data_IF_786739123426
#
_entry.id   IF_786739123426
#
_cell.length_a   1.000
_cell.length_b   1.000
_cell.length_c   1.000
_cell.angle_alpha   90.00
_cell.angle_beta   90.00
_cell.angle_gamma   90.00
#
_symmetry.space_group_name_H-M   'P 1'
#
loop_
_entity.id
_entity.type
_entity.pdbx_description
1 polymer ?
#
# COMPACT_ATOMS: atom_id res chain seq x y z
N UNK A 1 12.98 -16.18 -10.11
CA UNK A 1 11.52 -15.93 -10.04
C UNK A 1 11.14 -14.91 -10.66
N UNK A 2 10.40 -15.52 -11.55
CA UNK A 2 9.75 -13.90 -12.55
C UNK A 2 8.52 -13.81 -11.58
N UNK A 3 8.66 -12.72 -10.96
CA UNK A 3 7.52 -11.34 -10.35
C UNK A 3 6.93 -10.85 -11.29
N UNK A 4 5.49 -12.22 -11.93
CA UNK A 4 4.27 -11.28 -12.48
C UNK A 4 3.92 -9.77 -11.71
N UNK A 5 4.41 -8.93 -11.99
CA UNK A 5 4.24 -7.42 -11.73
C UNK A 5 3.52 -7.25 -12.52
N UNK A 6 2.06 -7.53 -11.95
CA UNK A 6 0.58 -6.37 -12.86
C UNK A 6 0.97 -5.18 -13.48
N UNK A 7 0.69 -5.31 -14.62
CA UNK A 7 1.15 -3.96 -15.55
C UNK A 7 -0.24 -3.66 -15.92
N UNK A 8 -0.61 -2.08 -15.70
CA UNK A 8 -1.70 -1.84 -16.88
C UNK A 8 -1.75 -1.72 -17.81
N UNK A 9 -2.69 -1.69 -18.66
CA UNK A 9 -2.68 -1.16 -20.09
C UNK A 9 -2.40 -0.27 -21.30
N UNK A 10 -1.02 0.65 -20.34
CA UNK A 10 0.03 1.01 -20.94
C UNK A 10 1.36 0.60 -20.15
N UNK A 11 0.95 -0.55 -19.77
CA UNK A 11 2.36 -1.63 -19.79
C UNK A 11 3.32 -0.89 -18.18
N UNK A 12 2.57 -0.09 -17.32
CA UNK A 12 3.15 0.40 -16.35
C UNK A 12 2.77 -0.65 -14.95
N UNK A 13 4.09 -0.75 -14.05
CA UNK A 13 3.28 -1.67 -12.72
C UNK A 13 2.45 -0.46 -12.19
N UNK A 14 1.57 -1.66 -11.58
CA UNK A 14 -0.02 -1.32 -10.93
C UNK A 14 0.83 -1.70 -9.39
N UNK A 15 0.39 -0.29 -8.52
CA UNK A 15 1.33 -0.04 -7.01
C UNK A 15 0.19 -0.32 -6.40
N UNK A 16 -0.89 -0.16 -6.86
CA UNK A 16 -1.85 -0.72 -5.64
C UNK A 16 -3.36 -1.10 -6.11
N UNK A 17 -4.04 -1.82 -5.94
CA UNK A 17 -5.33 -2.65 -6.55
C UNK A 17 -6.22 -2.05 -5.43
N UNK A 18 -7.37 -1.87 -6.14
CA UNK A 18 -8.85 -1.92 -6.03
C UNK A 18 -9.22 -3.31 -5.40
N UNK A 19 -10.00 -3.42 -3.77
CA UNK A 19 -10.55 -4.80 -3.60
C UNK A 19 -12.38 -4.48 -3.79
N UNK A 20 -12.96 -4.69 -4.12
CA UNK A 20 -14.72 -4.71 -4.02
C UNK A 20 -14.82 -5.43 -3.44
N UNK A 21 -16.16 -5.49 -2.09
CA UNK A 21 -16.26 -6.23 -1.32
C UNK A 21 -17.83 -6.78 -1.30
N UNK A 22 -18.33 -8.10 -1.29
CA UNK A 22 -20.31 -7.63 -1.48
C UNK A 22 -20.27 -7.75 -0.19
N UNK A 23 -19.63 -8.04 0.94
CA UNK A 23 -20.13 -8.26 2.35
C UNK A 23 -19.50 -7.38 3.32
N UNK A 24 -19.93 -6.62 4.14
CA UNK A 24 -19.05 -5.48 5.28
C UNK A 24 -18.11 -6.26 5.91
N UNK A 25 -18.49 -7.65 6.41
CA UNK A 25 -17.71 -8.51 7.32
C UNK A 25 -16.51 -9.13 6.46
N UNK A 26 -16.42 -9.68 5.50
CA UNK A 26 -15.18 -9.99 4.85
C UNK A 26 -14.34 -8.87 4.45
N UNK A 27 -14.53 -7.32 4.30
CA UNK A 27 -14.14 -6.35 3.89
C UNK A 27 -13.17 -6.17 5.34
N UNK A 28 -14.24 -6.01 6.39
CA UNK A 28 -13.40 -5.49 8.15
C UNK A 28 -12.33 -6.56 8.32
N UNK A 29 -12.24 -7.99 7.87
CA UNK A 29 -11.57 -9.08 8.21
C UNK A 29 -10.19 -9.09 7.38
N UNK A 30 -10.72 -8.73 6.16
CA UNK A 30 -9.24 -8.45 5.40
C UNK A 30 -8.56 -7.29 5.90
N UNK A 31 -9.30 -6.27 6.27
CA UNK A 31 -8.77 -4.83 7.08
C UNK A 31 -8.05 -4.84 8.02
N UNK A 32 -8.69 -6.16 8.96
CA UNK A 32 -7.75 -5.90 10.63
C UNK A 32 -6.65 -7.31 10.29
N UNK A 33 -6.18 -8.18 9.52
CA UNK A 33 -5.71 -8.36 9.04
C UNK A 33 -4.53 -8.00 8.86
N UNK A 34 -4.41 -6.76 7.88
CA UNK A 34 -3.92 -5.55 7.54
C UNK A 34 -2.59 -6.29 6.66
N UNK A 35 -2.80 -7.11 5.91
CA UNK A 35 -2.08 -8.03 4.82
C UNK A 35 -2.83 -8.97 4.31
N UNK A 36 -2.37 -9.42 2.99
CA UNK A 36 -2.89 -10.36 2.29
C UNK A 36 -1.78 -10.65 1.63
N UNK A 37 -1.80 -12.50 1.60
CA UNK A 37 -0.88 -13.13 0.75
C UNK A 37 -1.50 -13.82 -0.29
N UNK A 38 -0.91 -13.67 -1.53
CA UNK A 38 -1.32 -13.97 -3.19
C UNK A 38 0.10 -14.44 -3.53
N UNK A 39 -0.23 -16.02 -3.67
CA UNK A 39 0.75 -16.61 -4.76
C UNK A 39 2.59 -15.96 -4.06
N UNK A 40 2.58 -16.22 -2.51
CA UNK A 40 4.02 -15.88 -1.89
C UNK A 40 3.91 -14.97 -1.84
N UNK A 41 4.09 -13.73 -2.20
CA UNK A 41 3.94 -12.51 -2.06
C UNK A 41 2.86 -11.52 -1.33
N UNK A 42 3.25 -10.96 -0.16
CA UNK A 42 2.77 -10.08 1.16
C UNK A 42 1.87 -8.65 0.26
N UNK A 43 0.88 -8.70 0.63
CA UNK A 43 0.10 -7.35 0.29
C UNK A 43 -0.30 -6.45 1.28
N UNK A 44 0.70 -5.13 1.55
CA UNK A 44 -0.45 -4.21 2.54
C UNK A 44 -1.94 -4.01 2.28
N UNK A 45 -2.73 -4.14 3.25
CA UNK A 45 -3.77 -4.28 2.83
C UNK A 45 -4.29 -2.46 3.85
N UNK A 46 -4.60 -1.39 3.07
CA UNK A 46 -5.37 -0.40 3.93
C UNK A 46 -6.62 -0.39 3.20
N UNK A 47 -7.19 0.83 4.13
CA UNK A 47 -8.97 1.18 3.64
C UNK A 47 -8.95 2.14 2.63
N UNK A 48 -9.38 1.72 1.63
CA UNK A 48 -9.45 2.71 0.41
C UNK A 48 -10.72 3.75 1.04
N UNK A 49 -10.01 4.71 1.18
CA UNK A 49 -10.94 5.58 1.15
C UNK A 49 -11.06 6.19 -0.06
N UNK A 50 -12.49 6.87 -0.51
CA UNK A 50 -12.95 7.41 -1.97
C UNK A 50 -12.78 8.99 -1.35
N UNK A 51 -11.23 9.16 -2.99
CA UNK A 51 -11.19 10.98 -2.69
C UNK A 51 -12.89 11.78 -2.41
N UNK A 52 -12.97 12.15 -1.39
CA UNK A 52 -13.72 13.32 -0.97
C UNK A 52 -14.93 14.15 -1.45
N UNK A 53 -15.75 13.64 -2.68
CA UNK A 53 -16.39 15.15 -3.11
C UNK A 53 -16.11 16.26 -2.64
N UNK A 54 -15.68 17.23 -3.56
CA UNK A 54 -15.99 18.40 -2.48
C UNK A 54 -16.96 19.60 -3.00
N UNK A 55 -17.30 19.91 -2.12
CA UNK A 55 -18.63 21.07 -2.52
C UNK A 55 -17.89 22.35 -3.28
N UNK A 56 -18.77 22.11 -4.16
CA UNK A 56 -18.20 23.48 -4.94
C UNK A 56 -19.80 24.07 -5.50
N UNK A 57 -19.68 24.92 -4.84
CA UNK A 57 -21.26 26.47 -5.31
C UNK A 57 -20.99 26.33 -6.59
N UNK A 58 -22.57 26.00 -7.10
CA UNK A 58 -22.52 26.66 -8.95
C UNK A 58 -22.89 28.23 -9.15
N UNK A 59 -22.60 28.94 -8.06
CA UNK A 59 -22.99 30.14 -8.40
C UNK A 59 -21.68 30.84 -8.19
N UNK A 60 -20.86 30.62 -7.03
CA UNK A 60 -19.61 31.66 -7.16
C UNK A 60 -18.22 31.14 -7.86
N UNK A 61 -18.56 28.88 -7.62
CA UNK A 61 -17.50 28.28 -8.06
C UNK A 61 -16.34 28.50 -6.64
N UNK A 62 -16.94 28.99 -5.47
CA UNK A 62 -16.16 28.59 -4.24
C UNK A 62 -16.60 27.43 -3.94
N UNK A 63 -15.43 26.98 -3.04
CA UNK A 63 -15.50 25.55 -2.40
C UNK A 63 -16.29 26.26 -1.02
N UNK A 64 -16.61 24.72 -0.77
CA UNK A 64 -17.26 24.83 1.05
C UNK A 64 -18.42 25.23 1.16
N UNK A 65 -19.54 25.61 0.63
CA UNK A 65 -20.85 26.16 1.08
C UNK A 65 -21.72 25.58 -0.38
N UNK A 66 -23.17 25.96 0.13
CA UNK A 66 -24.18 25.33 -0.51
C UNK A 66 -24.52 26.87 -1.42
N UNK A 67 -25.38 26.95 -2.84
CA UNK A 67 -25.67 27.91 -3.59
C UNK A 67 -26.81 28.51 -2.51
N UNK A 68 -27.26 28.36 -1.50
CA UNK A 68 -28.35 28.74 -0.87
C UNK A 68 -27.27 29.03 0.25
N UNK A 69 -26.66 28.71 0.44
CA UNK A 69 -25.47 29.80 1.95
C UNK A 69 -24.30 30.55 1.17
N UNK A 70 -24.48 31.18 -0.10
CA UNK A 70 -23.69 31.87 -1.15
C UNK A 70 -23.52 33.12 -1.02
N UNK A 71 -22.66 34.07 -0.40
CA UNK A 71 -22.38 35.69 -0.26
C UNK A 71 -22.98 36.42 -1.38
N UNK A 72 -22.51 35.79 -2.60
CA UNK A 72 -22.72 36.31 -4.25
C UNK A 72 -24.56 36.31 -4.69
N UNK A 73 -25.64 36.56 -3.89
CA UNK A 73 -26.70 36.05 -4.07
C UNK A 73 -27.19 36.84 -5.62
N UNK A 74 -26.63 38.28 -5.93
CA UNK A 74 -27.08 38.76 -7.05
C UNK A 74 -25.90 39.17 -8.16
N UNK A 75 -25.14 38.37 -8.06
CA UNK A 75 -23.59 38.48 -8.98
C UNK A 75 -23.64 36.85 -9.15
N UNK A 76 -22.92 36.51 -10.25
CA UNK A 76 -22.38 35.20 -10.71
C UNK A 76 -21.61 35.28 -10.93
N UNK A 77 -20.41 34.22 -10.72
CA UNK A 77 -19.24 34.14 -11.61
C UNK A 77 -18.78 33.38 -12.78
N UNK A 78 -18.70 33.69 -13.59
CA UNK A 78 -17.70 33.20 -14.98
C UNK A 78 -17.42 31.38 -14.81
N UNK A 79 -17.51 30.73 -15.06
CA UNK A 79 -16.69 29.10 -14.81
C UNK A 79 -15.58 28.94 -15.57
N UNK A 80 -15.80 30.15 -16.61
CA UNK A 80 -14.05 29.90 -17.89
C UNK A 80 -13.53 30.50 -17.21
N UNK A 81 -13.78 32.25 -17.63
CA UNK A 81 -12.50 33.55 -16.91
C UNK A 81 -12.73 34.14 -15.50
N UNK A 82 -13.59 33.33 -14.18
CA UNK A 82 -13.41 33.86 -13.11
C UNK A 82 -14.36 35.19 -12.66
N UNK A 83 -14.53 36.14 -14.16
CA UNK A 83 -15.30 37.20 -13.78
C UNK A 83 -16.53 37.25 -12.81
N UNK A 84 -17.01 38.10 -12.03
CA UNK A 84 -18.34 38.25 -11.69
C UNK A 84 -19.25 39.07 -12.41
N UNK A 85 -21.03 38.58 -12.58
CA UNK A 85 -21.65 39.11 -13.27
C UNK A 85 -22.68 38.71 -12.79
N UNK A 86 -23.09 39.66 -13.15
CA UNK A 86 -24.76 39.64 -12.66
C UNK A 86 -26.04 38.92 -13.86
N UNK A 87 -26.23 38.36 -14.94
CA UNK A 87 -26.27 37.60 -15.36
C UNK A 87 -24.89 36.79 -16.45
N UNK A 88 -25.12 35.44 -16.51
CA UNK A 88 -24.30 35.08 -17.27
C UNK A 88 -24.57 34.94 -18.53
N UNK A 89 -26.00 34.97 -19.18
CA UNK A 89 -26.77 35.19 -19.81
C UNK A 89 -25.79 36.48 -20.98
N UNK A 90 -25.49 37.74 -20.32
CA UNK A 90 -24.70 38.43 -21.14
C UNK A 90 -24.07 38.56 -20.50
N UNK A 91 -23.13 38.26 -20.36
CA UNK A 91 -21.37 38.23 -19.94
C UNK A 91 -21.15 37.68 -21.46
N UNK A 92 -20.07 38.86 -21.44
CA UNK A 92 -19.41 38.37 -22.44
C UNK A 92 -17.68 37.68 -21.84
N UNK A 93 -17.71 36.69 -22.13
CA UNK A 93 -16.15 35.97 -21.75
C UNK A 93 -15.50 36.12 -22.63
N UNK A 94 -14.31 36.23 -21.80
CA UNK A 94 -12.71 37.06 -22.36
C UNK A 94 -12.32 35.40 -22.92
N UNK A 95 -13.19 33.92 -22.39
CA UNK A 95 -12.62 32.81 -23.30
C UNK A 95 -10.84 31.83 -22.47
N UNK A 96 -10.37 33.58 -21.58
CA UNK A 96 -8.95 32.68 -20.70
C UNK A 96 -9.81 31.59 -19.96
N UNK A 97 -9.41 30.88 -19.41
CA UNK A 97 -9.15 30.11 -18.62
C UNK A 97 -8.55 30.46 -17.18
N UNK A 98 -9.17 30.83 -16.14
CA UNK A 98 -8.80 30.92 -15.27
C UNK A 98 -9.68 30.87 -13.90
N UNK A 99 -9.17 30.04 -12.81
CA UNK A 99 -9.05 29.50 -11.57
C UNK A 99 -9.59 30.14 -10.80
N UNK A 100 -10.72 30.33 -10.17
CA UNK A 100 -11.33 31.40 -9.00
C UNK A 100 -10.49 31.24 -7.42
N UNK A 101 -9.70 29.75 -7.37
CA UNK A 101 -9.18 29.35 -6.29
C UNK A 101 -7.87 29.55 -6.17
N UNK A 102 -7.01 29.31 -7.27
CA UNK A 102 -5.52 29.26 -8.08
C UNK A 102 -4.97 30.56 -8.41
N UNK A 103 -5.81 31.10 -9.62
CA UNK A 103 -5.61 32.15 -10.79
C UNK A 103 -4.75 31.02 -11.94
N UNK A 104 -4.66 30.17 -11.90
CA UNK A 104 -3.86 29.05 -12.77
C UNK A 104 -4.74 29.38 -14.08
N UNK A 105 -4.43 28.47 -14.89
CA UNK A 105 -5.05 28.51 -16.69
C UNK A 105 -5.59 27.20 -16.62
N UNK A 106 -7.14 27.16 -15.63
CA UNK A 106 -7.93 25.62 -16.02
C UNK A 106 -8.90 26.67 -15.22
N UNK A 107 -10.58 25.76 -15.67
CA UNK A 107 -11.54 26.10 -15.32
C UNK A 107 -11.72 25.59 -13.56
N UNK A 108 -12.61 26.64 -13.00
CA UNK A 108 -12.85 26.30 -11.83
C UNK A 108 -13.18 25.29 -10.70
N UNK A 109 -13.31 24.15 -11.56
CA UNK A 109 -13.77 22.73 -11.10
C UNK A 109 -12.83 21.89 -11.33
N UNK A 110 -11.75 22.29 -12.06
CA UNK A 110 -10.78 20.83 -12.79
C UNK A 110 -9.98 20.74 -11.46
N UNK A 111 -10.17 19.08 -11.81
CA UNK A 111 -9.62 17.83 -10.67
C UNK A 111 -7.94 18.48 -10.46
N UNK A 112 -7.40 19.09 -11.45
CA UNK A 112 -5.71 19.48 -11.17
C UNK A 112 -5.48 20.54 -10.65
N UNK A 113 -6.57 21.33 -10.05
CA UNK A 113 -6.45 22.43 -9.18
C UNK A 113 -6.06 21.99 -8.06
N UNK A 114 -3.92 22.79 -7.91
CA UNK A 114 -3.38 22.22 -6.39
C UNK A 114 -4.73 22.71 -5.09
N UNK A 115 -5.11 23.87 -5.35
CA UNK A 115 -5.75 24.36 -3.91
C UNK A 115 -7.39 23.56 -3.84
N UNK A 116 -8.24 23.02 -4.76
CA UNK A 116 -9.08 21.41 -4.59
C UNK A 116 -8.67 20.05 -4.21
N UNK A 117 -7.02 20.06 -4.81
CA UNK A 117 -6.34 18.73 -4.32
C UNK A 117 -6.10 19.06 -2.94
N UNK A 118 -5.57 20.17 -2.54
CA UNK A 118 -5.55 20.38 -1.21
C UNK A 118 -6.81 20.03 -0.08
N UNK A 119 -7.62 20.50 -0.66
CA UNK A 119 -8.94 20.66 0.00
C UNK A 119 -9.62 19.40 -0.07
N UNK A 120 -9.31 19.10 -0.81
CA UNK A 120 -9.95 17.30 -1.03
C UNK A 120 -9.28 16.22 -0.17
N UNK A 121 -7.54 16.53 0.37
CA UNK A 121 -6.85 15.93 0.88
C UNK A 121 -7.21 15.91 2.41
N UNK A 122 -7.68 17.50 2.84
CA UNK A 122 -8.03 17.45 4.08
C UNK A 122 -8.86 17.47 4.42
N UNK A 123 -10.00 17.36 3.46
CA UNK A 123 -11.59 16.55 3.37
C UNK A 123 -11.39 15.39 4.16
N UNK A 124 -10.85 14.80 2.76
CA UNK A 124 -10.78 13.09 3.34
C UNK A 124 -9.84 12.71 4.50
N UNK A 125 -8.79 13.36 4.94
CA UNK A 125 -7.98 13.42 6.64
C UNK A 125 -9.32 13.35 7.45
N UNK A 126 -9.63 14.17 7.20
CA UNK A 126 -10.83 14.55 8.65
C UNK A 126 -12.12 13.67 8.80
N UNK A 127 -12.35 13.38 7.44
CA UNK A 127 -13.19 12.26 7.46
C UNK A 127 -12.24 10.63 8.48
N UNK A 128 -11.10 10.47 7.91
CA UNK A 128 -10.77 9.47 8.55
C UNK A 128 -10.42 9.30 9.90
N UNK A 129 -10.37 10.38 10.25
CA UNK A 129 -9.51 10.73 11.56
C UNK A 129 -10.49 10.79 12.58
N UNK A 130 -12.48 10.69 12.06
CA UNK A 130 -13.46 10.47 12.71
C UNK A 130 -13.45 9.56 13.02
N UNK A 131 -13.55 8.25 11.92
CA UNK A 131 -13.68 6.95 11.92
C UNK A 131 -12.28 6.09 12.55
N UNK A 132 -11.48 6.56 12.78
CA UNK A 132 -10.61 5.53 14.73
C UNK A 132 -10.80 6.29 15.60
N UNK A 133 -11.39 5.19 16.82
CA UNK A 133 -11.36 5.47 17.70
C UNK A 133 -9.76 6.04 18.53
N UNK A 134 -10.02 7.44 18.73
CA UNK A 134 -9.43 8.30 19.57
C UNK A 134 -8.29 7.54 20.48
N UNK A 135 -7.00 7.33 20.31
CA UNK A 135 -5.67 7.45 21.10
C UNK A 135 -4.53 7.68 20.06
N UNK A 136 -3.70 8.46 20.67
CA UNK A 136 -2.59 9.05 20.14
C UNK A 136 -3.03 10.75 19.27
N UNK A 137 -2.50 11.63 20.79
CA UNK A 137 -1.22 12.85 20.12
C UNK A 137 -1.91 13.52 19.05
N UNK A 138 -2.71 14.84 19.62
CA UNK A 138 -2.37 15.89 19.12
C UNK A 138 -0.87 16.72 18.70
N UNK A 139 -0.87 16.25 17.12
CA UNK A 139 0.00 17.44 16.29
C UNK A 139 -1.04 18.35 15.48
N UNK A 140 -0.90 19.24 16.12
CA UNK A 140 -1.88 20.88 15.02
C UNK A 140 -0.77 21.04 14.64
N UNK A 141 -0.60 20.93 12.77
CA UNK A 141 -0.33 21.80 11.59
C UNK A 141 -0.92 23.21 11.95
N UNK A 142 -0.18 24.28 12.38
CA UNK A 142 -0.66 25.57 12.02
C UNK A 142 -0.43 25.71 10.87
N UNK A 143 -1.67 26.30 10.19
CA UNK A 143 -1.80 27.31 9.71
C UNK A 143 -2.95 27.49 8.95
N UNK A 144 -3.54 29.07 9.34
CA UNK A 144 -4.64 30.30 8.50
C UNK A 144 -5.74 29.82 7.95
N UNK A 145 -6.44 30.31 8.46
CA UNK A 145 -7.51 30.09 7.75
C UNK A 145 -8.16 31.75 8.29
N UNK A 146 -7.95 33.15 7.80
CA UNK A 146 -8.75 33.75 8.49
C UNK A 146 -10.04 34.08 7.81
N UNK A 147 -11.01 35.15 8.68
CA UNK A 147 -11.95 35.49 8.51
C UNK A 147 -13.32 34.10 8.89
N UNK A 148 -13.43 34.36 10.10
CA UNK A 148 -14.85 34.23 10.70
C UNK A 148 -15.80 35.48 11.61
N UNK A 149 -16.85 36.01 11.13
CA UNK A 149 -16.96 37.13 12.23
C UNK A 149 -17.44 36.72 13.23
N UNK A 150 -16.61 38.05 14.42
CA UNK A 150 -17.10 37.78 15.88
C UNK A 150 -18.49 38.24 15.95
N UNK A 151 -19.15 37.54 17.11
CA UNK A 151 -19.84 38.30 17.92
C UNK A 151 -19.13 38.50 19.00
N UNK A 152 -19.77 39.96 19.13
CA UNK A 152 -19.92 40.72 20.42
C UNK A 152 -20.08 40.51 21.70
N UNK A 153 -20.14 40.36 23.06
CA UNK A 153 -20.01 40.47 24.03
C UNK A 153 -18.71 41.26 24.98
N UNK A 154 -19.55 42.14 25.54
CA UNK A 154 -18.58 43.08 26.72
C UNK A 154 -18.60 42.16 27.94
N UNK A 155 -17.00 41.92 28.83
CA UNK A 155 -17.53 42.20 29.87
C UNK A 155 -16.15 42.21 30.68
N UNK A 156 -16.29 43.78 31.86
CA UNK A 156 -15.16 44.09 32.73
C UNK A 156 -14.32 42.87 33.50
N UNK A 157 -13.24 42.52 33.95
CA UNK A 157 -12.67 42.55 35.19
C UNK A 157 -11.41 42.23 35.19
N UNK A 158 -10.56 43.22 35.66
CA UNK A 158 -9.29 43.40 36.27
C UNK A 158 -9.68 42.85 37.73
N UNK A 159 -8.79 41.60 37.83
CA UNK A 159 -8.55 41.34 39.79
C UNK A 159 -7.11 40.96 39.40
N UNK A 160 -6.58 41.37 41.09
CA UNK A 160 -5.15 41.49 41.52
C UNK A 160 -4.63 40.26 41.51
N UNK A 161 -2.98 40.40 41.32
CA UNK A 161 -2.63 38.94 41.86
C UNK A 161 -2.12 38.35 43.31
N UNK A 162 -2.69 39.25 44.50
CA UNK A 162 -2.24 38.81 45.83
C UNK A 162 -2.97 38.31 46.46
N UNK A 163 -4.13 37.08 46.22
CA UNK A 163 -4.23 36.08 46.89
C UNK A 163 -4.16 34.59 46.71
N UNK A 164 -2.86 34.24 45.95
CA UNK A 164 -2.51 32.89 45.77
C UNK A 164 -2.43 32.13 46.72
N UNK A 165 -1.21 32.95 47.74
CA UNK A 165 0.06 32.82 48.66
C UNK A 165 -0.59 32.09 49.91
N UNK A 166 -1.83 32.26 50.33
CA UNK A 166 -2.11 31.42 51.93
C UNK A 166 -2.92 30.33 51.76
N UNK A 167 -3.12 29.78 50.73
CA UNK A 167 -4.01 28.83 50.88
C UNK A 167 -2.98 26.76 50.65
N UNK A 168 -1.61 26.38 50.57
CA UNK A 168 -1.21 25.77 50.15
C UNK A 168 -0.84 24.80 51.54
N UNK A 169 -1.75 23.95 52.23
CA UNK A 169 -1.41 22.85 53.40
C UNK A 169 -1.76 21.81 52.88
N UNK A 170 -0.74 21.10 52.92
CA UNK A 170 -0.17 19.84 53.03
C UNK A 170 -1.03 18.28 51.69
N UNK A 171 -2.02 18.94 51.51
CA UNK A 171 -2.48 17.79 50.47
C UNK A 171 -2.52 17.94 49.37
N UNK A 172 -1.77 18.80 48.34
CA UNK A 172 -1.28 18.79 47.34
C UNK A 172 -0.21 17.95 46.40
N UNK A 173 1.15 17.64 47.83
CA UNK A 173 1.85 16.99 47.58
C UNK A 173 1.60 15.31 47.79
N UNK A 174 0.36 14.95 48.46
CA UNK A 174 0.03 13.23 48.99
C UNK A 174 -0.55 13.29 47.18
N UNK A 175 -1.25 14.41 46.81
CA UNK A 175 -2.10 13.60 45.71
C UNK A 175 -1.25 13.47 44.37
N UNK A 176 -0.04 14.09 44.43
CA UNK A 176 0.95 13.78 43.25
C UNK A 176 1.45 13.07 43.58
N UNK A 177 2.14 12.29 44.57
CA UNK A 177 2.40 11.15 44.90
C UNK A 177 1.46 9.77 44.31
N UNK A 178 0.74 9.90 44.88
CA UNK A 178 -0.89 8.73 44.30
C UNK A 178 -0.70 8.26 42.78
N UNK A 179 -0.46 9.68 42.28
CA UNK A 179 -0.78 9.99 40.75
C UNK A 179 0.32 8.94 40.15
N UNK A 180 1.62 10.18 40.66
CA UNK A 180 2.89 8.96 40.58
C UNK A 180 3.04 7.38 40.72
N UNK A 181 2.92 7.23 41.63
CA UNK A 181 2.56 5.91 42.08
C UNK A 181 1.62 5.29 40.75
N UNK A 182 0.44 5.39 40.58
CA UNK A 182 -0.47 5.22 39.44
C UNK A 182 -0.29 5.03 38.06
N UNK A 183 0.91 6.10 37.75
CA UNK A 183 1.52 6.18 36.42
C UNK A 183 2.24 4.91 36.58
N UNK A 184 3.61 4.53 37.45
CA UNK A 184 4.63 3.86 37.69
C UNK A 184 3.76 2.33 37.67
N UNK A 185 2.53 2.31 37.74
CA UNK A 185 1.79 0.52 37.33
C UNK A 185 1.11 0.72 36.56
N UNK A 186 1.10 1.35 35.93
CA UNK A 186 0.14 1.48 34.34
C UNK A 186 1.56 1.24 33.38
N UNK A 187 2.81 2.30 33.86
CA UNK A 187 3.99 1.70 32.39
C UNK A 187 4.48 0.59 33.08
N UNK A 188 4.29 -0.27 34.10
CA UNK A 188 4.86 -1.42 34.42
C UNK A 188 3.95 -2.62 33.86
N UNK A 189 2.65 -2.36 33.87
CA UNK A 189 1.69 -3.29 33.28
C UNK A 189 1.60 -3.30 32.05
N UNK A 190 1.73 -2.28 31.25
CA UNK A 190 1.68 -1.89 29.72
C UNK A 190 3.92 -2.56 29.18
N UNK A 191 4.10 -2.60 29.76
CA UNK A 191 5.86 -2.93 29.62
C UNK A 191 5.69 -4.23 29.85
N UNK A 192 5.31 -5.21 30.56
CA UNK A 192 4.91 -6.27 30.94
C UNK A 192 4.46 -7.26 29.90
N UNK A 193 2.56 -6.26 29.53
CA UNK A 193 2.19 -6.99 27.92
C UNK A 193 2.96 -6.93 27.11
N UNK A 194 3.55 -5.82 26.90
CA UNK A 194 4.49 -5.62 25.27
C UNK A 194 5.65 -6.77 25.20
N UNK A 195 5.77 -7.21 26.77
CA UNK A 195 7.22 -8.07 26.59
C UNK A 195 6.67 -9.85 26.19
N UNK A 196 5.53 -9.62 26.65
CA UNK A 196 4.54 -11.20 26.25
C UNK A 196 4.08 -10.97 25.13
N UNK A 197 3.59 -9.82 24.34
CA UNK A 197 3.63 -10.14 22.47
C UNK A 197 4.73 -10.30 22.20
N UNK A 198 5.85 -9.63 22.53
CA UNK A 198 7.32 -9.85 22.05
C UNK A 198 7.38 -11.45 21.63
N UNK A 199 7.22 -12.02 23.17
CA UNK A 199 8.01 -13.01 23.09
C UNK A 199 6.80 -14.33 21.96
N UNK A 200 5.79 -14.09 22.19
CA UNK A 200 4.46 -15.03 21.45
C UNK A 200 4.99 -14.03 19.68
N UNK A 201 5.20 -13.34 19.53
CA UNK A 201 5.55 -13.27 18.19
C UNK A 201 6.60 -13.90 17.64
N UNK A 202 7.88 -13.85 18.59
CA UNK A 202 9.31 -14.57 18.41
C UNK A 202 8.96 -16.35 18.64
N UNK A 203 8.19 -16.93 19.10
CA UNK A 203 7.66 -17.96 19.24
C UNK A 203 7.11 -18.53 17.74
N UNK A 204 5.99 -17.69 17.28
CA UNK A 204 5.27 -17.82 16.06
C UNK A 204 6.35 -17.58 14.95
N UNK A 205 7.33 -16.76 14.76
CA UNK A 205 8.16 -16.78 13.77
C UNK A 205 9.38 -17.73 13.76
N UNK A 206 9.46 -18.91 15.30
CA UNK A 206 10.33 -19.51 15.32
C UNK A 206 9.50 -20.70 14.72
N UNK A 207 7.95 -20.96 14.99
CA UNK A 207 7.69 -22.03 14.18
C UNK A 207 7.35 -21.98 12.59
N UNK A 208 7.15 -20.70 12.18
CA UNK A 208 6.59 -20.79 11.28
C UNK A 208 7.92 -20.90 9.79
N UNK A 209 8.96 -20.49 10.63
CA UNK A 209 10.65 -21.14 9.95
C UNK A 209 10.86 -22.51 9.86
N UNK A 210 10.48 -22.69 10.94
CA UNK A 210 10.86 -24.83 10.89
C UNK A 210 9.38 -25.03 9.78
N UNK A 211 8.33 -24.77 9.68
CA UNK A 211 7.10 -25.51 8.66
C UNK A 211 7.83 -24.72 7.49
N UNK A 212 8.38 -23.51 7.26
CA UNK A 212 8.95 -22.78 6.02
C UNK A 212 10.47 -24.09 5.41
N UNK A 213 10.96 -24.17 6.30
CA UNK A 213 12.06 -25.47 6.24
C UNK A 213 11.76 -26.83 5.95
N UNK A 214 10.58 -27.45 6.34
CA UNK A 214 10.25 -28.46 6.20
C UNK A 214 9.63 -28.50 4.73
N UNK A 215 9.02 -27.74 4.45
CA UNK A 215 8.39 -27.10 2.62
C UNK A 215 9.45 -27.19 2.08
N UNK A 216 10.78 -26.57 2.60
CA UNK A 216 11.87 -26.53 1.54
C UNK A 216 11.95 -27.79 1.17
N UNK A 217 12.12 -28.62 2.33
CA UNK A 217 13.02 -29.96 2.04
C UNK A 217 12.13 -30.45 1.20
N UNK A 218 10.65 -31.35 1.45
CA UNK A 218 10.09 -31.77 0.44
C UNK A 218 10.00 -31.08 -1.00
N UNK A 219 9.94 -29.98 -1.56
CA UNK A 219 9.98 -29.18 -2.51
C UNK A 219 11.37 -29.87 -3.27
N UNK A 220 12.57 -30.26 -2.28
CA UNK A 220 13.83 -30.85 -3.20
C UNK A 220 13.66 -32.05 -3.56
N UNK A 221 13.10 -32.62 -2.19
CA UNK A 221 13.06 -34.60 -2.78
C UNK A 221 12.03 -34.32 -3.81
N UNK A 222 11.17 -33.54 -4.16
CA UNK A 222 10.20 -33.92 -5.53
C UNK A 222 10.77 -32.91 -6.67
N UNK A 223 11.93 -32.34 -6.66
CA UNK A 223 12.37 -31.87 -7.41
C UNK A 223 13.21 -33.38 -7.91
N UNK A 224 14.01 -33.40 -7.31
CA UNK A 224 15.16 -34.65 -7.29
C UNK A 224 14.18 -36.12 -7.78
N UNK A 225 12.69 -36.13 -7.53
CA UNK A 225 12.05 -37.52 -8.19
C UNK A 225 11.83 -36.99 -9.66
N UNK A 226 11.51 -35.71 -9.88
CA UNK A 226 11.32 -35.08 -11.46
C UNK A 226 12.65 -35.45 -12.17
N UNK A 227 13.52 -34.58 -11.49
CA UNK A 227 14.60 -35.01 -12.28
C UNK A 227 15.39 -36.48 -13.31
N UNK A 228 14.85 -37.22 -11.48
CA UNK A 228 14.99 -38.74 -12.59
C UNK A 228 13.53 -39.22 -13.25
N UNK A 229 13.22 -39.01 -13.46
CA UNK A 229 11.83 -39.20 -14.24
C UNK A 229 11.88 -38.71 -15.61
N UNK A 230 12.50 -37.33 -15.41
CA UNK A 230 12.63 -36.70 -17.14
C UNK A 230 14.16 -37.54 -17.67
N UNK A 231 15.13 -37.60 -16.66
CA UNK A 231 16.19 -38.85 -17.21
C UNK A 231 15.77 -39.96 -17.80
N UNK A 232 14.92 -40.70 -17.26
CA UNK A 232 14.31 -42.09 -17.45
C UNK A 232 13.96 -41.60 -18.86
N UNK A 233 12.70 -40.81 -18.98
CA UNK A 233 11.94 -40.69 -20.18
C UNK A 233 12.98 -40.40 -21.44
N UNK A 234 13.96 -39.32 -21.06
CA UNK A 234 15.10 -39.20 -22.33
C UNK A 234 15.94 -40.91 -22.84
N UNK A 235 16.22 -41.20 -21.74
CA UNK A 235 16.94 -42.72 -22.37
C UNK A 235 16.07 -43.19 -23.21
N UNK A 236 14.67 -43.48 -22.39
CA UNK A 236 13.90 -44.16 -23.33
C UNK A 236 13.06 -43.62 -24.62
N UNK A 237 13.30 -42.42 -24.71
CA UNK A 237 13.66 -41.58 -26.22
C UNK A 237 14.45 -41.67 -26.96
N UNK A 238 15.63 -42.18 -26.49
CA UNK A 238 17.02 -41.86 -27.04
C UNK A 238 17.10 -43.54 -27.95
N UNK A 239 16.51 -44.49 -26.99
CA UNK A 239 16.40 -46.03 -27.19
C UNK A 239 15.52 -45.88 -28.56
N UNK A 240 13.93 -45.20 -28.32
CA UNK A 240 12.98 -45.29 -29.41
C UNK A 240 13.99 -45.25 -30.60
N UNK A 241 14.35 -43.32 -30.82
CA UNK A 241 15.22 -43.22 -32.05
C UNK A 241 15.85 -43.81 -32.08
N UNK A 242 16.77 -44.50 -31.58
CA UNK A 242 18.04 -45.27 -32.26
C UNK A 242 17.69 -46.67 -32.63
N UNK A 243 16.35 -47.46 -32.44
CA UNK A 243 15.71 -48.04 -33.09
C UNK A 243 14.89 -48.07 -34.26
N UNK A 244 14.21 -46.84 -34.59
CA UNK A 244 13.72 -46.00 -35.83
C UNK A 244 15.06 -45.84 -36.91
N UNK A 245 16.15 -45.60 -36.21
CA UNK A 245 17.10 -45.31 -37.03
C UNK A 245 17.41 -46.46 -37.64
N UNK A 246 17.86 -47.60 -36.29
CA UNK A 246 18.41 -49.06 -37.20
C UNK A 246 17.59 -50.21 -38.20
N UNK A 247 16.25 -49.34 -38.11
CA UNK A 247 15.28 -50.10 -38.62
C UNK A 247 14.91 -49.57 -39.95
N UNK A 248 14.77 -47.95 -39.86
CA UNK A 248 14.31 -47.74 -41.64
C UNK A 248 15.49 -46.91 -42.22
N UNK A 249 16.31 -46.94 -41.85
CA UNK A 249 17.37 -46.49 -42.41
C UNK A 249 18.61 -47.46 -42.94
N UNK A 250 18.52 -48.01 -44.09
CA UNK A 250 19.27 -48.79 -44.13
C UNK A 250 20.89 -47.95 -44.99
N UNK A 251 21.95 -48.61 -44.38
CA UNK A 251 23.38 -48.19 -44.59
C UNK A 251 23.88 -47.53 -45.73
N UNK A 252 23.24 -46.78 -46.71
CA UNK A 252 23.59 -47.13 -47.81
C UNK A 252 23.89 -45.84 -49.04
N UNK A 253 23.40 -44.45 -47.94
CA UNK A 253 23.49 -43.28 -48.43
C UNK A 253 24.06 -42.64 -46.98
N UNK A 254 25.11 -41.11 -47.46
CA UNK A 254 25.69 -40.57 -46.63
C UNK A 254 25.26 -39.86 -45.69
N UNK A 255 23.79 -39.60 -46.06
CA UNK A 255 22.69 -38.73 -45.03
C UNK A 255 22.50 -39.07 -44.52
N UNK A 256 22.57 -40.81 -44.00
CA UNK A 256 22.29 -41.92 -42.85
C UNK A 256 23.49 -41.66 -41.40
N UNK A 257 24.57 -41.59 -42.15
CA UNK A 257 25.70 -41.74 -41.38
C UNK A 257 25.93 -39.93 -40.91
N UNK A 258 25.56 -38.90 -41.48
CA UNK A 258 25.70 -38.12 -40.64
C UNK A 258 24.53 -37.70 -39.41
N UNK A 259 23.15 -37.91 -40.12
CA UNK A 259 22.11 -38.41 -38.82
C UNK A 259 22.59 -39.07 -37.42
N UNK A 260 23.46 -40.08 -37.88
CA UNK A 260 23.85 -41.05 -36.88
C UNK A 260 24.79 -40.54 -35.86
N UNK A 261 26.18 -39.56 -36.49
CA UNK A 261 26.69 -38.71 -35.78
C UNK A 261 25.91 -37.48 -35.31
N UNK A 262 24.98 -36.96 -35.62
CA UNK A 262 24.34 -35.53 -34.91
C UNK A 262 23.74 -36.11 -33.79
N UNK A 263 22.82 -37.48 -34.01
CA UNK A 263 22.21 -37.77 -32.60
C UNK A 263 22.93 -38.38 -31.92
N UNK A 264 24.47 -39.02 -31.73
CA UNK A 264 25.34 -39.45 -30.79
C UNK A 264 26.23 -38.55 -30.07
N UNK A 265 26.20 -36.86 -30.91
CA UNK A 265 26.54 -35.80 -30.04
C UNK A 265 26.20 -35.27 -29.13
N UNK A 266 24.09 -35.17 -29.66
CA UNK A 266 23.37 -34.55 -28.80
C UNK A 266 23.18 -35.51 -27.68
N UNK A 267 23.45 -36.68 -27.90
CA UNK A 267 23.71 -37.55 -26.02
C UNK A 267 24.61 -37.23 -25.67
N UNK A 268 25.40 -37.12 -26.35
CA UNK A 268 26.93 -37.09 -25.73
C UNK A 268 27.16 -35.48 -24.87
N UNK A 269 26.13 -34.44 -25.40
CA UNK A 269 25.90 -32.69 -24.68
C UNK A 269 25.08 -32.96 -23.47
N UNK A 270 24.16 -34.25 -23.45
CA UNK A 270 22.77 -34.04 -22.99
C UNK A 270 23.35 -35.05 -21.83
N UNK A 271 24.64 -35.93 -21.59
CA UNK A 271 25.47 -36.59 -20.76
C UNK A 271 26.41 -35.52 -19.96
N UNK A 272 26.82 -34.53 -20.80
CA UNK A 272 28.20 -33.93 -20.09
C UNK A 272 27.49 -32.47 -19.36
N UNK A 273 26.32 -32.39 -20.18
CA UNK A 273 25.14 -31.46 -18.92
C UNK A 273 25.05 -31.83 -17.76
N UNK A 274 24.92 -33.03 -17.58
CA UNK A 274 24.69 -33.57 -16.19
C UNK A 274 26.14 -33.68 -15.30
N UNK A 275 26.64 -34.07 -15.79
CA UNK A 275 28.54 -33.88 -14.66
C UNK A 275 28.23 -32.90 -14.54
N UNK A 276 27.81 -31.31 -15.29
CA UNK A 276 28.59 -30.29 -14.72
C UNK A 276 27.48 -29.93 -13.41
N UNK A 277 25.93 -30.49 -13.83
CA UNK A 277 25.33 -30.50 -12.88
C UNK A 277 25.16 -30.67 -11.33
N UNK A 278 25.83 -32.34 -11.48
CA UNK A 278 26.01 -32.83 -10.38
C UNK A 278 27.36 -32.20 -9.52
N UNK A 279 28.05 -31.94 -10.08
CA UNK A 279 29.31 -30.81 -9.75
C UNK A 279 29.06 -29.49 -8.97
N UNK A 280 28.23 -28.91 -9.88
CA UNK A 280 27.47 -27.65 -8.90
C UNK A 280 26.14 -27.84 -7.96
N UNK A 281 25.90 -29.42 -7.78
CA UNK A 281 25.17 -29.42 -6.35
C UNK A 281 26.18 -30.03 -5.31
N UNK A 282 27.04 -30.42 -5.50
CA UNK A 282 28.38 -30.78 -4.13
C UNK A 282 29.01 -29.40 -4.09
N UNK A 283 28.97 -28.70 -4.82
CA UNK A 283 29.53 -27.24 -4.43
C UNK A 283 28.55 -26.25 -3.31
N UNK A 284 27.65 -26.62 -3.48
CA UNK A 284 26.69 -26.19 -2.29
C UNK A 284 26.08 -26.56 -1.06
N UNK A 285 26.83 -27.71 -0.48
CA UNK A 285 26.55 -28.58 0.82
C UNK A 285 28.07 -28.34 1.63
N UNK A 286 28.76 -27.05 0.81
CA UNK A 286 29.93 -26.99 1.88
C UNK A 286 30.22 -25.62 1.76
N UNK A 287 29.13 -24.55 2.16
CA UNK A 287 29.09 -23.54 2.86
C UNK A 287 29.45 -23.50 4.13
N UNK A 288 30.85 -22.51 4.37
CA UNK A 288 31.48 -22.13 5.91
C UNK A 288 30.54 -21.94 7.00
N UNK A 289 30.82 -22.78 7.70
CA UNK A 289 30.41 -22.97 9.39
C UNK A 289 30.79 -21.48 9.71
N UNK A 290 30.22 -20.58 10.06
CA UNK A 290 30.69 -19.75 11.19
C UNK A 290 29.83 -18.52 11.22
#
# INVERSE_FOLDING_TARGET
VNVVRLKNKAQQPIRAVKLEFLSASSRNEILEAGEISIMHIKYKVVEFFAQANVLICSNCYGIGHFRKNCNQKNEATCKTCSEKCSNLKEHRCSGIQKCVHCGGPHVSNDAKCNVIQQYRTVLTRNLLSKITPTNTENVIPNQCFNNLPHTGLTTTNELSYANVVKGTTSNSNELLMKKIDSILTKVEEESNSTRQSIEELKKEMKNHYEETKQQVAELEEKVMVMEKKFYDFSVRTGEIIQNICTTLMEPQNSQGQQWKTYWQEQIKVMADSRSSIAKSSKNHQNGPTN
#
